data_IF_391920320866
#
_entry.id   IF_391920320866
#
_cell.length_a   1.000
_cell.length_b   1.000
_cell.length_c   1.000
_cell.angle_alpha   90.00
_cell.angle_beta   90.00
_cell.angle_gamma   90.00
#
_symmetry.space_group_name_H-M   'P 1'
#
loop_
_entity.id
_entity.type
_entity.pdbx_description
1 polymer ?
#
# COMPACT_ATOMS: atom_id res chain seq x y z
N UNK A 1 6.26 19.16 4.97
CA UNK A 1 6.83 17.53 4.30
C UNK A 1 7.69 17.75 3.19
N UNK A 2 8.49 17.02 3.46
CA UNK A 2 9.50 16.97 2.39
C UNK A 2 9.36 17.06 0.55
N UNK A 3 9.99 17.70 -0.37
CA UNK A 3 9.24 17.36 -1.49
C UNK A 3 9.51 15.74 -1.71
N UNK A 4 10.54 15.20 -1.29
CA UNK A 4 11.46 13.78 -1.67
C UNK A 4 10.10 12.83 -1.10
N UNK A 5 9.34 13.53 -0.02
CA UNK A 5 8.56 12.40 0.63
C UNK A 5 7.36 12.85 -0.25
N UNK A 6 6.68 13.95 -0.40
CA UNK A 6 5.80 14.44 -1.28
C UNK A 6 4.85 14.00 -2.59
N UNK A 7 6.10 14.00 -2.94
CA UNK A 7 6.09 12.70 -4.41
C UNK A 7 5.58 11.64 -4.19
N UNK A 8 5.78 10.85 -3.36
CA UNK A 8 5.18 9.26 -2.95
C UNK A 8 3.61 9.49 -2.56
N UNK A 9 3.04 10.15 -1.69
CA UNK A 9 1.66 10.50 -1.84
C UNK A 9 1.16 11.10 -2.98
N UNK A 10 1.55 11.96 -3.60
CA UNK A 10 0.94 12.38 -4.95
C UNK A 10 0.88 11.09 -5.70
N UNK A 11 1.98 10.13 -5.89
CA UNK A 11 2.03 9.14 -6.87
C UNK A 11 1.13 7.93 -6.31
N UNK A 12 0.83 7.93 -5.05
CA UNK A 12 -0.24 7.41 -4.62
C UNK A 12 -1.61 7.16 -4.64
N UNK A 13 -1.79 8.60 -4.87
CA UNK A 13 -3.21 9.58 -5.27
C UNK A 13 -3.30 8.93 -6.63
N UNK A 14 -2.66 9.53 -7.52
CA UNK A 14 -1.97 8.88 -9.12
C UNK A 14 -2.77 7.25 -9.34
N UNK A 15 -1.98 6.26 -8.60
CA UNK A 15 -2.37 5.20 -8.76
C UNK A 15 -3.63 4.35 -8.02
N UNK A 16 -4.25 5.32 -7.17
CA UNK A 16 -5.40 5.10 -6.12
C UNK A 16 -6.73 5.64 -7.18
N UNK A 17 -6.67 7.11 -7.97
CA UNK A 17 -7.47 7.38 -8.42
C UNK A 17 -7.48 7.21 -9.83
N UNK A 18 -6.07 6.79 -10.72
CA UNK A 18 -6.16 6.39 -11.86
C UNK A 18 -6.31 4.87 -12.48
N UNK A 19 -5.55 3.95 -11.90
CA UNK A 19 -5.40 2.48 -11.93
C UNK A 19 -6.38 1.26 -12.42
N UNK A 20 -6.47 1.37 -13.85
CA UNK A 20 -7.58 0.53 -14.07
C UNK A 20 -7.25 -1.00 -13.52
N UNK A 21 -6.18 -1.45 -12.49
CA UNK A 21 -5.08 -2.45 -12.51
C UNK A 21 -6.26 -2.77 -11.16
N UNK A 22 -6.53 -2.23 -10.12
CA UNK A 22 -6.98 -2.42 -9.00
C UNK A 22 -7.87 -3.36 -8.90
N UNK A 23 -8.87 -3.72 -9.29
CA UNK A 23 -9.93 -4.49 -9.52
C UNK A 23 -9.85 -5.69 -8.08
N UNK A 24 -8.79 -6.60 -8.47
CA UNK A 24 -8.74 -7.58 -7.36
C UNK A 24 -8.94 -7.54 -6.29
N UNK A 25 -8.47 -6.15 -5.64
CA UNK A 25 -8.11 -5.76 -4.63
C UNK A 25 -9.44 -5.32 -3.92
N UNK A 26 -10.57 -4.71 -4.86
CA UNK A 26 -11.72 -3.39 -4.60
C UNK A 26 -12.74 -4.51 -3.65
N UNK A 27 -12.93 -3.96 -2.38
CA UNK A 27 -14.06 -4.10 -1.42
C UNK A 27 -15.06 -3.33 -1.00
N UNK A 28 -16.52 -3.69 -1.10
CA UNK A 28 -17.56 -2.68 -0.46
C UNK A 28 -17.22 -2.16 0.81
N UNK A 29 -16.97 -1.18 0.52
CA UNK A 29 -17.08 -0.16 2.63
C UNK A 29 -18.83 0.32 2.46
N UNK A 30 -19.59 0.76 3.51
CA UNK A 30 -20.50 1.03 4.28
C UNK A 30 -20.04 2.69 4.47
N UNK A 31 -19.05 3.41 3.83
CA UNK A 31 -18.82 4.44 4.54
C UNK A 31 -19.71 5.66 3.73
N UNK A 32 -19.78 6.85 4.38
CA UNK A 32 -20.64 8.08 4.21
C UNK A 32 -20.13 8.78 2.63
N UNK A 33 -19.00 8.53 2.22
CA UNK A 33 -18.72 9.06 0.77
C UNK A 33 -17.73 8.78 0.32
N UNK A 34 -18.08 7.11 0.34
CA UNK A 34 -17.51 5.95 -0.81
C UNK A 34 -18.04 4.95 -0.59
N UNK A 35 -18.63 3.54 -1.24
CA UNK A 35 -19.14 2.49 -1.67
C UNK A 35 -18.27 1.74 -1.54
N UNK A 36 -16.83 1.72 -2.07
CA UNK A 36 -15.82 0.67 -2.23
C UNK A 36 -14.40 1.27 -2.18
N UNK A 37 -13.40 0.71 -1.46
CA UNK A 37 -12.14 0.64 -1.29
C UNK A 37 -11.14 -0.30 -1.62
N UNK A 38 -10.04 -0.10 -2.42
CA UNK A 38 -8.84 -0.92 -2.16
C UNK A 38 -8.34 -1.62 -0.78
N UNK A 39 -8.35 -2.74 -0.32
CA UNK A 39 -7.82 -3.48 0.58
C UNK A 39 -6.58 -4.26 0.36
N UNK A 40 -6.05 -4.39 1.04
CA UNK A 40 -4.49 -5.21 0.98
C UNK A 40 -3.91 -5.65 -0.22
N UNK A 41 -3.87 -4.03 -0.85
CA UNK A 41 -3.24 -4.43 -2.43
C UNK A 41 -1.74 -4.27 -2.23
N UNK A 42 -1.57 -5.59 -3.25
CA UNK A 42 0.10 -6.12 -2.58
C UNK A 42 1.05 -4.89 -3.22
N UNK A 43 1.77 -3.87 -2.41
CA UNK A 43 2.81 -3.32 -3.22
C UNK A 43 4.07 -3.53 -3.09
N UNK A 44 4.75 -3.54 -4.54
CA UNK A 44 6.07 -4.07 -4.63
C UNK A 44 6.71 -3.45 -3.57
N UNK A 45 7.63 -4.70 -2.43
CA UNK A 45 8.40 -3.97 -1.60
C UNK A 45 9.48 -3.02 -1.41
N UNK A 46 10.04 -2.28 -2.89
CA UNK A 46 11.06 -1.04 -3.15
C UNK A 46 10.14 0.22 -3.29
N UNK A 47 8.96 0.04 -4.02
CA UNK A 47 8.31 1.15 -3.86
C UNK A 47 7.63 1.50 -2.26
N UNK A 48 7.60 0.74 -0.81
CA UNK A 48 7.70 0.91 0.13
C UNK A 48 8.08 1.02 0.46
N UNK A 49 9.61 0.73 0.83
CA UNK A 49 11.03 1.03 0.99
C UNK A 49 11.33 2.14 0.72
N UNK A 50 11.50 2.76 -0.19
CA UNK A 50 11.85 3.99 -0.88
C UNK A 50 10.47 4.91 -0.53
N UNK A 51 9.51 4.79 -0.52
CA UNK A 51 8.53 5.60 -0.03
C UNK A 51 8.97 6.08 1.77
N UNK A 52 9.46 4.82 2.75
CA UNK A 52 9.55 5.18 3.78
C UNK A 52 10.99 5.74 4.10
N UNK A 53 12.08 5.60 3.53
CA UNK A 53 13.55 5.99 3.02
C UNK A 53 12.73 7.87 2.75
N UNK A 54 12.28 7.87 1.99
CA UNK A 54 12.38 9.51 1.27
C UNK A 54 11.16 9.87 2.84
N UNK A 55 10.65 9.89 3.36
CA UNK A 55 10.06 10.31 4.18
C UNK A 55 10.62 10.43 5.55
N UNK A 56 11.22 9.63 6.08
CA UNK A 56 12.04 9.30 7.17
C UNK A 56 12.31 10.79 8.16
N UNK A 57 12.39 11.45 7.71
CA UNK A 57 12.89 13.22 8.32
C UNK A 57 11.77 14.17 7.86
N UNK A 58 10.35 13.74 7.72
CA UNK A 58 9.35 14.24 7.84
C UNK A 58 8.96 14.05 9.11
N UNK A 59 7.59 14.94 8.79
CA UNK A 59 6.77 14.76 10.60
C UNK A 59 5.30 14.78 10.24
N UNK A 60 5.04 13.62 11.35
CA UNK A 60 3.51 13.87 10.98
C UNK A 60 2.84 13.94 12.70
N UNK A 61 1.50 13.82 12.71
CA UNK A 61 1.01 13.35 14.22
C UNK A 61 0.47 12.43 14.42
N UNK A 62 0.09 11.04 13.05
CA UNK A 62 -0.69 10.43 13.12
C UNK A 62 -0.12 9.22 12.02
N UNK A 63 -0.72 7.51 12.41
CA UNK A 63 -0.11 6.82 12.15
C UNK A 63 -1.30 6.14 11.15
N UNK A 64 -2.84 6.62 11.56
CA UNK A 64 -3.86 6.26 10.78
C UNK A 64 -4.22 7.93 10.30
N UNK A 65 -4.04 7.81 8.53
CA UNK A 65 -4.56 8.88 7.93
C UNK A 65 -5.82 9.06 7.21
N UNK A 66 -6.76 7.90 7.53
CA UNK A 66 -8.03 8.09 6.96
C UNK A 66 -8.82 8.94 8.56
N UNK A 67 -8.60 8.23 9.11
CA UNK A 67 -9.40 8.94 10.63
C UNK A 67 -9.02 9.63 11.33
N UNK A 68 -10.32 10.41 12.44
CA UNK A 68 -9.49 10.99 13.75
C UNK A 68 -8.53 12.25 13.44
N UNK A 69 -8.88 13.14 12.57
CA UNK A 69 -8.31 14.01 12.37
C UNK A 69 -9.24 15.04 12.59
N UNK A 70 -8.47 16.76 12.57
CA UNK A 70 -9.86 17.45 13.51
C UNK A 70 -10.12 18.61 12.13
N UNK A 71 -10.51 18.57 11.99
CA UNK A 71 -11.72 19.40 11.05
C UNK A 71 -12.12 20.52 11.09
N UNK A 72 -11.94 20.75 11.88
CA UNK A 72 -12.77 22.32 12.51
C UNK A 72 -12.59 23.72 11.46
N UNK A 73 -11.14 23.30 10.97
CA UNK A 73 -10.66 24.54 9.89
C UNK A 73 -10.93 24.58 8.86
N UNK A 74 -12.03 23.53 7.96
CA UNK A 74 -12.26 23.06 6.52
C UNK A 74 -10.97 22.11 5.97
N UNK A 75 -9.99 21.83 6.59
CA UNK A 75 -9.06 21.29 6.41
C UNK A 75 -8.05 20.41 7.82
N UNK A 76 -7.69 19.16 7.27
CA UNK A 76 -7.31 17.86 8.21
C UNK A 76 -5.96 18.66 9.12
N UNK A 77 -6.12 19.14 10.84
CA UNK A 77 -5.33 19.43 11.40
C UNK A 77 -4.99 18.17 12.27
N UNK A 78 -3.85 18.40 12.99
CA UNK A 78 -2.97 17.40 14.52
C UNK A 78 -4.53 17.70 15.19
N UNK A 79 -5.43 16.50 15.74
CA UNK A 79 -5.92 16.57 17.23
C UNK A 79 -5.13 16.97 18.30
N UNK A 80 -6.00 17.68 19.33
CA UNK A 80 -5.45 18.36 20.37
C UNK A 80 -3.93 17.41 21.48
N UNK A 81 -4.61 16.55 21.22
CA UNK A 81 -3.58 15.38 22.05
C UNK A 81 -2.51 14.58 21.62
N UNK A 82 -2.38 14.90 19.77
CA UNK A 82 -1.35 14.43 18.65
C UNK A 82 -0.12 15.27 19.01
N UNK A 83 0.63 14.92 19.11
CA UNK A 83 2.06 15.35 19.14
C UNK A 83 2.36 15.19 17.84
N UNK A 84 3.14 16.55 17.29
CA UNK A 84 3.60 16.07 15.97
C UNK A 84 5.41 15.63 16.24
N UNK A 85 5.97 14.23 15.46
CA UNK A 85 7.22 13.63 15.91
C UNK A 85 7.46 13.31 14.36
N UNK A 86 8.86 12.74 14.28
CA UNK A 86 9.30 12.01 12.92
C UNK A 86 8.48 11.18 12.57
N UNK A 87 8.49 10.68 11.20
CA UNK A 87 7.56 9.80 10.15
C UNK A 87 8.12 8.52 11.28
N UNK A 88 9.16 8.32 11.10
CA UNK A 88 9.91 6.70 11.75
C UNK A 88 9.44 6.54 12.71
N UNK A 89 8.95 8.00 14.18
CA UNK A 89 8.46 7.62 15.38
C UNK A 89 7.19 7.49 14.93
N UNK A 90 6.35 7.63 14.18
CA UNK A 90 4.74 7.20 14.12
C UNK A 90 4.66 5.55 13.11
N UNK A 91 5.79 5.53 12.14
CA UNK A 91 6.09 4.57 11.19
C UNK A 91 7.65 4.13 11.38
N UNK A 92 7.99 3.06 12.32
CA UNK A 92 8.93 2.55 12.49
C UNK A 92 9.58 1.75 11.73
N UNK A 93 8.81 0.87 10.51
CA UNK A 93 9.67 0.21 9.46
C UNK A 93 8.42 0.48 7.86
N UNK A 94 8.97 0.33 6.69
CA UNK A 94 8.15 0.72 6.01
C UNK A 94 6.97 0.03 5.53
N UNK A 95 7.30 -1.04 6.29
CA UNK A 95 5.30 -1.95 6.40
C UNK A 95 4.42 -1.47 7.09
N UNK A 96 5.07 -0.79 8.30
CA UNK A 96 4.21 0.23 9.69
C UNK A 96 3.86 1.44 8.36
N UNK A 97 4.41 2.19 7.39
CA UNK A 97 3.72 3.17 6.77
C UNK A 97 2.89 3.05 5.73
N UNK A 98 3.48 2.05 4.86
CA UNK A 98 2.48 1.65 3.46
C UNK A 98 1.38 0.92 4.05
N UNK A 99 1.24 -0.16 4.77
CA UNK A 99 0.12 -0.52 5.66
C UNK A 99 -0.79 0.10 6.47
N UNK A 100 -0.34 0.98 7.73
CA UNK A 100 -0.73 1.72 8.34
C UNK A 100 -1.49 3.11 8.01
N UNK A 101 -0.84 3.85 7.19
CA UNK A 101 -0.81 4.79 7.03
C UNK A 101 -2.56 5.11 5.92
N UNK A 102 -2.95 4.02 5.29
CA UNK A 102 -4.08 4.73 4.87
C UNK A 102 -4.87 2.94 5.20
N UNK A 103 -4.91 2.93 7.02
CA UNK A 103 -5.96 1.85 7.22
C UNK A 103 -5.99 0.23 6.17
N UNK A 104 -4.78 -0.30 6.29
CA UNK A 104 -4.72 -1.09 5.01
C UNK A 104 -5.03 -1.52 3.72
N UNK A 105 -5.17 -0.26 2.83
CA UNK A 105 -5.04 0.19 1.50
C UNK A 105 -4.31 -0.89 0.91
N UNK A 106 -3.09 -0.82 1.38
CA UNK A 106 -1.99 -1.86 0.72
C UNK A 106 -1.71 -2.96 2.05
N UNK A 107 -0.97 -3.80 1.22
CA UNK A 107 -0.84 -5.09 2.35
C UNK A 107 1.21 -5.02 1.80
N UNK A 108 2.59 -4.81 2.43
CA UNK A 108 3.68 -4.76 1.73
C UNK A 108 4.23 -6.65 1.05
N UNK A 109 4.26 -6.59 -0.06
CA UNK A 109 4.61 -7.91 -0.65
C UNK A 109 5.65 -8.51 -0.51
N UNK A 110 6.63 -9.51 -0.53
CA UNK A 110 7.87 -10.17 -0.60
C UNK A 110 8.20 -9.95 -1.78
N UNK A 111 7.64 -9.54 -2.69
CA UNK A 111 7.87 -9.82 -4.35
C UNK A 111 8.08 -8.42 -4.80
N UNK A 112 9.49 -8.34 -5.26
CA UNK A 112 10.07 -7.35 -5.92
C UNK A 112 9.60 -6.46 -7.37
N UNK A 113 9.71 -5.69 -7.11
CA UNK A 113 9.32 -4.88 -9.12
C UNK A 113 9.69 -5.58 -9.85
N UNK A 114 9.34 -5.74 -10.64
CA UNK A 114 9.05 -6.67 -11.99
C UNK A 114 9.29 -7.72 -12.05
N UNK A 115 8.70 -8.41 -10.68
CA UNK A 115 7.83 -9.76 -10.41
C UNK A 115 6.78 -9.98 -11.55
N UNK A 116 5.93 -9.30 -11.55
CA UNK A 116 4.53 -9.61 -11.85
C UNK A 116 3.54 -9.97 -11.05
N UNK A 117 4.18 -10.09 -10.12
CA UNK A 117 3.53 -10.35 -8.39
C UNK A 117 3.08 -9.79 -7.20
N UNK A 118 3.44 -8.15 -7.79
CA UNK A 118 2.84 -6.66 -6.92
C UNK A 118 3.12 -6.05 -7.60
N UNK A 119 1.96 -5.13 -7.24
CA UNK A 119 1.41 -3.46 -7.42
C UNK A 119 2.87 -2.68 -7.89
N UNK A 120 3.23 -2.53 -8.62
CA UNK A 120 4.23 -0.89 -8.49
C UNK A 120 3.25 0.49 -8.92
N UNK A 121 3.74 1.19 -7.80
CA UNK A 121 3.21 2.45 -8.15
C UNK A 121 4.28 3.43 -8.83
N UNK A 122 5.36 2.93 -8.94
CA UNK A 122 6.51 4.03 -10.02
C UNK A 122 6.84 3.30 -10.92
N UNK A 123 6.50 3.49 -12.17
CA UNK A 123 6.77 2.71 -13.40
C UNK A 123 7.04 3.67 -14.26
N UNK A 124 7.98 3.23 -15.35
CA UNK A 124 7.80 4.43 -16.91
C UNK A 124 6.87 3.87 -17.51
N UNK A 125 6.04 4.79 -18.69
CA UNK A 125 5.12 4.41 -18.60
C UNK A 125 5.37 3.84 -20.31
N UNK A 126 6.72 4.62 -20.66
CA UNK A 126 7.36 4.27 -21.76
C UNK A 126 7.21 2.54 -22.27
N UNK A 127 7.56 2.03 -21.14
CA UNK A 127 7.83 0.53 -21.25
C UNK A 127 6.75 -0.27 -20.61
N UNK A 128 5.57 0.46 -21.06
CA UNK A 128 4.08 -0.25 -20.75
C UNK A 128 3.31 -0.69 -19.07
N UNK A 129 1.98 -0.43 -18.66
CA UNK A 129 2.15 -0.42 -17.14
C UNK A 129 2.50 -2.23 -16.91
N UNK A 130 3.06 -2.06 -15.84
CA UNK A 130 3.64 -3.20 -15.50
C UNK A 130 2.38 -3.94 -14.71
N UNK A 131 1.63 -3.11 -14.13
CA UNK A 131 0.49 -3.58 -13.15
C UNK A 131 -0.70 -4.43 -13.62
N UNK A 132 -1.10 -4.48 -14.97
CA UNK A 132 -2.05 -5.37 -16.08
C UNK A 132 -1.47 -6.71 -16.01
N UNK A 133 -0.33 -7.13 -16.03
CA UNK A 133 0.13 -8.74 -15.84
C UNK A 133 -0.55 -8.93 -14.54
N UNK A 134 0.24 -8.07 -13.18
CA UNK A 134 -0.23 -8.57 -11.83
C UNK A 134 -1.95 -8.24 -11.28
N UNK A 135 -2.53 -8.31 -12.36
CA UNK A 135 -4.08 -7.76 -11.70
C UNK A 135 -4.76 -8.98 -12.76
N UNK A 136 -3.89 -9.33 -13.88
CA UNK A 136 -4.16 -10.17 -14.46
C UNK A 136 -4.00 -12.19 -13.36
N UNK A 137 -2.82 -12.19 -12.62
CA UNK A 137 -2.33 -13.08 -12.39
C UNK A 137 -3.35 -13.50 -11.14
N UNK A 138 -3.40 -12.02 -10.11
CA UNK A 138 -4.53 -12.53 -8.98
C UNK A 138 -6.00 -12.60 -9.09
N UNK A 139 -6.52 -12.02 -10.58
CA UNK A 139 -8.04 -12.33 -10.59
C UNK A 139 -7.93 -13.85 -11.24
N UNK A 140 -6.97 -14.47 -12.16
CA UNK A 140 -7.05 -15.73 -12.26
C UNK A 140 -6.69 -16.48 -11.14
N UNK A 141 -5.94 -16.32 -10.04
CA UNK A 141 -5.95 -16.92 -8.86
C UNK A 141 -7.06 -17.10 -7.39
N UNK A 142 -7.71 -15.66 -7.99
CA UNK A 142 -9.26 -15.72 -6.94
C UNK A 142 -10.46 -16.74 -7.97
N UNK A 143 -10.23 -17.22 -9.12
CA UNK A 143 -11.52 -17.66 -10.06
C UNK A 143 -10.87 -18.90 -10.01
N UNK A 144 -9.67 -18.87 -9.89
CA UNK A 144 -9.68 -20.68 -9.48
C UNK A 144 -9.85 -21.03 -7.90
N UNK A 145 -9.66 -20.92 -7.11
CA UNK A 145 -9.68 -20.99 -6.00
C UNK A 145 -8.62 -21.06 -5.48
N UNK A 146 -7.50 -21.55 -5.65
CA UNK A 146 -6.03 -21.52 -5.16
C UNK A 146 -5.64 -21.21 -4.16
N UNK A 147 -6.14 -20.39 -3.81
CA UNK A 147 -5.90 -19.62 -2.34
C UNK A 147 -5.20 -20.62 -1.29
N UNK A 148 -5.68 -21.65 -1.17
CA UNK A 148 -5.04 -22.68 -0.48
C UNK A 148 -4.21 -23.23 -0.49
N UNK A 149 -3.88 -23.17 -1.57
CA UNK A 149 -2.96 -24.47 -2.70
C UNK A 149 -1.35 -23.86 -2.32
N UNK A 150 -1.27 -21.94 -2.49
CA UNK A 150 -0.06 -21.27 -2.91
C UNK A 150 0.27 -21.21 -1.24
N UNK A 151 -0.38 -21.34 0.07
CA UNK A 151 -0.44 -21.20 1.33
C UNK A 151 0.54 -23.25 1.05
N UNK A 152 0.36 -24.05 0.69
CA UNK A 152 0.27 -24.90 1.17
C UNK A 152 1.96 -25.85 0.45
N UNK A 153 2.35 -24.77 -1.13
CA UNK A 153 3.37 -24.62 -1.64
C UNK A 153 4.36 -24.42 -0.77
N UNK A 154 3.99 -22.98 -0.21
CA UNK A 154 5.04 -22.57 0.55
C UNK A 154 5.29 -23.05 1.84
N UNK A 155 4.37 -23.97 2.21
CA UNK A 155 5.06 -24.78 3.89
C UNK A 155 5.52 -25.70 3.42
N UNK A 156 5.88 -26.63 2.09
CA UNK A 156 6.49 -27.52 1.19
C UNK A 156 7.42 -27.30 1.46
N UNK A 157 7.69 -25.93 0.50
CA UNK A 157 8.84 -25.46 0.48
C UNK A 157 9.80 -25.33 1.58
N UNK A 158 9.37 -24.78 2.81
CA UNK A 158 9.72 -24.40 3.93
C UNK A 158 10.37 -25.67 4.74
N UNK A 159 9.62 -26.87 4.75
CA UNK A 159 9.93 -28.32 5.11
C UNK A 159 10.71 -28.87 4.62
N UNK A 160 11.01 -28.84 3.35
CA UNK A 160 12.01 -29.49 2.49
C UNK A 160 13.34 -28.75 2.29
N UNK A 161 13.64 -27.50 3.04
CA UNK A 161 15.04 -26.48 3.55
C UNK A 161 15.07 -26.63 5.22
N UNK A 162 14.40 -27.55 5.57
CA UNK A 162 14.58 -28.16 7.25
C UNK A 162 15.47 -29.46 7.38
N UNK A 163 15.14 -30.13 5.40
CA UNK A 163 15.50 -31.49 6.23
C UNK A 163 16.88 -31.69 5.40
#
# INVERSE_FOLDING_TARGET
MEPACKRHFIQDTCLYECSPNLGPWIQQVNDSWRRERFRNVPLCKEDCESWWEDCRTSYTCKSDWHKGWNWTSGSNKCPAEAVCRTFESYFPTPAALCEGLWSHSYQVSQYSRGSGRCIQMWFEPAQGNPNEEVARFYALAMLHGIGPLLLSLGLMLQLWLLD
#
